data_IF_484355348821
#
_entry.id   IF_484355348821
#
_cell.length_a   1.000
_cell.length_b   1.000
_cell.length_c   1.000
_cell.angle_alpha   90.00
_cell.angle_beta   90.00
_cell.angle_gamma   90.00
#
_symmetry.space_group_name_H-M   'P 1'
#
loop_
_entity.id
_entity.type
_entity.pdbx_description
1 polymer ?
#
# COMPACT_ATOMS: atom_id res chain seq x y z
N UNK A 1 8.16 -25.94 -6.59
CA UNK A 1 8.91 -26.30 -5.87
C UNK A 1 10.18 -24.88 -5.86
N UNK A 2 10.98 -24.76 -6.92
CA UNK A 2 12.39 -23.74 -6.74
C UNK A 2 11.87 -22.67 -5.88
N UNK A 3 10.42 -21.96 -6.44
CA UNK A 3 10.06 -20.57 -6.21
C UNK A 3 9.97 -20.84 -4.55
N UNK A 4 9.62 -22.04 -3.89
CA UNK A 4 8.69 -21.85 -2.47
C UNK A 4 9.71 -21.10 -1.32
N UNK A 5 11.29 -21.17 -1.15
CA UNK A 5 11.57 -20.29 -0.22
C UNK A 5 11.70 -18.96 -0.24
N UNK A 6 11.46 -18.32 -1.85
CA UNK A 6 11.44 -16.97 -2.24
C UNK A 6 9.89 -16.51 -1.77
N UNK A 7 8.79 -17.77 -2.06
CA UNK A 7 7.28 -17.48 -1.46
C UNK A 7 7.35 -17.17 0.09
N UNK A 8 8.06 -17.87 1.06
CA UNK A 8 8.29 -18.16 2.14
C UNK A 8 9.22 -16.45 2.84
N UNK A 9 10.24 -15.95 1.92
CA UNK A 9 10.51 -15.20 2.53
C UNK A 9 9.96 -13.47 2.42
N UNK A 10 9.07 -13.38 1.79
CA UNK A 10 8.41 -12.67 1.25
C UNK A 10 7.32 -12.85 2.56
N UNK A 11 6.65 -13.61 2.81
CA UNK A 11 5.66 -13.94 3.51
C UNK A 11 6.32 -13.55 5.14
N UNK A 12 7.57 -13.56 5.38
CA UNK A 12 8.65 -13.29 6.76
C UNK A 12 8.26 -11.75 6.78
N UNK A 13 8.88 -11.26 5.59
CA UNK A 13 9.00 -9.51 5.05
C UNK A 13 7.36 -8.88 5.40
N UNK A 14 6.43 -9.88 4.55
CA UNK A 14 5.07 -8.99 4.66
C UNK A 14 4.96 -8.86 6.31
N UNK A 15 5.06 -9.90 6.81
CA UNK A 15 5.00 -10.29 8.12
C UNK A 15 5.89 -9.05 9.45
N UNK A 16 6.66 -8.62 9.20
CA UNK A 16 7.60 -7.96 10.00
C UNK A 16 7.19 -6.18 9.36
N UNK A 17 6.51 -5.74 8.63
CA UNK A 17 5.89 -4.55 8.23
C UNK A 17 5.77 -3.71 9.02
N UNK A 18 4.26 -4.25 9.56
CA UNK A 18 3.11 -3.30 10.03
C UNK A 18 3.61 -3.10 11.80
N UNK A 19 4.33 -3.84 12.21
CA UNK A 19 4.66 -4.29 13.83
C UNK A 19 6.09 -3.28 13.79
N UNK A 20 7.01 -3.33 12.64
CA UNK A 20 8.26 -2.73 12.73
C UNK A 20 7.87 -0.90 12.29
N UNK A 21 6.90 -0.40 11.58
CA UNK A 21 6.62 0.34 10.73
C UNK A 21 5.88 1.66 12.49
N UNK A 22 5.16 0.69 12.88
CA UNK A 22 4.58 1.06 14.23
C UNK A 22 5.14 1.60 15.69
N UNK A 23 6.36 0.50 15.33
CA UNK A 23 7.09 0.99 17.27
C UNK A 23 8.23 2.03 16.50
N UNK A 24 8.75 1.86 15.33
CA UNK A 24 9.64 2.86 14.58
C UNK A 24 9.26 4.08 14.93
N UNK A 25 8.28 4.54 14.44
CA UNK A 25 7.39 5.73 13.99
C UNK A 25 7.15 6.61 14.86
N UNK A 26 6.54 5.66 15.98
CA UNK A 26 5.96 6.23 17.51
C UNK A 26 7.46 6.69 18.23
N UNK A 27 8.14 5.76 18.36
CA UNK A 27 9.33 5.76 19.00
C UNK A 27 10.05 7.41 18.22
N UNK A 28 9.89 7.25 17.24
CA UNK A 28 10.81 7.93 16.18
C UNK A 28 10.48 9.80 16.28
N UNK A 29 9.54 9.13 16.49
CA UNK A 29 8.07 11.05 16.64
C UNK A 29 8.29 11.54 17.90
N UNK A 30 8.08 10.59 18.76
CA UNK A 30 7.71 10.95 20.67
C UNK A 30 8.79 11.71 20.65
N UNK A 31 10.23 11.60 20.35
CA UNK A 31 11.27 11.62 21.17
C UNK A 31 12.16 12.90 20.14
N UNK A 32 11.48 13.35 18.84
CA UNK A 32 11.81 14.65 18.44
C UNK A 32 10.91 15.38 18.87
N UNK A 33 11.81 16.75 19.69
CA UNK A 33 10.62 17.93 19.76
C UNK A 33 10.30 18.73 18.53
N UNK A 34 9.28 18.46 18.30
CA UNK A 34 8.62 19.22 16.94
C UNK A 34 8.82 20.38 17.12
N UNK A 35 8.72 21.30 18.14
CA UNK A 35 8.32 22.31 18.03
C UNK A 35 10.15 23.22 17.64
N UNK A 36 10.99 22.21 18.73
CA UNK A 36 12.24 22.68 18.24
C UNK A 36 12.83 22.60 17.00
N UNK A 37 12.41 21.21 16.47
CA UNK A 37 13.10 20.89 15.22
C UNK A 37 12.16 20.79 13.82
N UNK A 38 11.13 21.73 14.08
CA UNK A 38 10.20 21.95 13.15
C UNK A 38 11.02 22.19 11.32
N UNK A 39 11.73 23.24 11.42
CA UNK A 39 12.57 23.52 11.02
C UNK A 39 13.54 22.84 9.97
N UNK A 40 14.12 21.87 10.73
CA UNK A 40 14.52 20.93 10.11
C UNK A 40 13.78 19.50 9.36
N UNK A 41 12.59 19.67 10.01
CA UNK A 41 11.64 18.63 9.32
C UNK A 41 11.20 19.37 8.19
N UNK A 42 10.66 20.45 7.93
CA UNK A 42 10.13 21.32 6.93
C UNK A 42 11.11 21.36 5.83
N UNK A 43 12.23 21.51 6.35
CA UNK A 43 13.29 21.27 4.82
C UNK A 43 13.62 20.09 4.86
N UNK A 44 13.75 18.78 5.34
CA UNK A 44 13.57 17.40 4.74
C UNK A 44 12.29 17.28 4.09
N UNK A 45 11.23 17.54 4.15
CA UNK A 45 9.72 17.48 3.47
C UNK A 45 10.63 17.84 2.34
N UNK A 46 10.91 19.73 2.18
CA UNK A 46 10.82 19.80 0.97
C UNK A 46 11.93 19.27 -0.16
N UNK A 47 13.28 18.44 0.27
CA UNK A 47 14.26 18.16 -0.38
C UNK A 47 13.75 16.88 -0.74
N UNK A 48 12.72 15.99 0.12
CA UNK A 48 11.95 14.97 -0.61
C UNK A 48 11.20 15.16 -1.71
N UNK A 49 10.24 16.33 -1.16
CA UNK A 49 9.74 16.72 -2.78
C UNK A 49 10.41 16.88 -4.07
N UNK A 50 11.29 17.70 -4.04
CA UNK A 50 12.30 18.00 -4.91
C UNK A 50 13.14 17.47 -5.15
N UNK A 51 13.44 16.01 -4.71
CA UNK A 51 14.20 15.47 -5.55
C UNK A 51 13.33 14.10 -6.11
N UNK A 52 11.82 13.82 -5.22
CA UNK A 52 10.94 13.04 -5.96
C UNK A 52 10.33 13.80 -7.12
N UNK A 53 10.46 14.64 -7.92
CA UNK A 53 9.90 15.56 -8.89
C UNK A 53 11.01 14.89 -9.89
N UNK A 54 12.42 15.31 -9.41
CA UNK A 54 13.35 15.22 -10.04
C UNK A 54 13.56 14.03 -10.72
N UNK A 55 13.83 12.83 -9.61
CA UNK A 55 13.83 10.95 -9.95
C UNK A 55 12.61 10.98 -11.23
N UNK A 56 10.76 11.47 -10.59
CA UNK A 56 10.53 10.93 -12.08
C UNK A 56 10.10 12.21 -13.07
N UNK A 57 10.81 13.00 -13.36
CA UNK A 57 11.25 13.75 -14.43
C UNK A 57 11.93 12.68 -15.24
N UNK A 58 13.14 12.68 -14.78
CA UNK A 58 14.43 11.98 -15.19
C UNK A 58 13.81 10.37 -15.37
N UNK A 59 13.09 9.57 -14.30
CA UNK A 59 13.01 8.22 -15.01
C UNK A 59 11.72 7.96 -16.38
N UNK A 60 10.96 8.91 -16.42
CA UNK A 60 9.75 9.50 -17.27
C UNK A 60 10.95 9.66 -19.16
N UNK A 61 11.58 10.82 -18.98
CA UNK A 61 13.12 11.45 -19.76
C UNK A 61 13.21 9.50 -20.41
N UNK A 62 13.95 8.87 -19.28
CA UNK A 62 14.61 7.94 -19.72
C UNK A 62 13.80 6.75 -20.26
N UNK A 63 12.46 6.53 -19.95
CA UNK A 63 11.46 5.27 -20.33
C UNK A 63 11.15 5.64 -21.51
N UNK A 64 11.13 7.64 -21.60
CA UNK A 64 10.14 7.14 -23.29
C UNK A 64 11.10 8.02 -24.02
N UNK A 65 12.68 7.48 -23.52
CA UNK A 65 14.02 7.55 -24.80
C UNK A 65 14.42 5.94 -24.95
N UNK A 66 14.41 5.48 -24.21
CA UNK A 66 14.84 4.15 -24.40
C UNK A 66 13.54 2.98 -24.74
N UNK A 67 12.53 3.68 -24.86
CA UNK A 67 11.29 2.35 -24.42
C UNK A 67 11.72 1.13 -24.36
N UNK A 68 12.00 0.71 -23.10
CA UNK A 68 12.00 -0.44 -22.98
C UNK A 68 10.73 -1.43 -22.85
N UNK A 69 10.71 -2.23 -23.16
CA UNK A 69 9.74 -3.64 -23.56
C UNK A 69 8.90 -3.04 -24.91
N UNK A 70 8.64 -4.32 -25.49
CA UNK A 70 8.12 -4.63 -26.99
C UNK A 70 6.25 -4.56 -26.40
N UNK A 71 5.77 -3.83 -27.93
CA UNK A 71 4.32 -3.65 -27.53
C UNK A 71 3.70 -5.15 -27.72
N UNK A 72 4.23 -5.79 -28.18
CA UNK A 72 3.66 -7.04 -28.55
C UNK A 72 3.71 -8.15 -28.35
N UNK A 73 3.80 -7.62 -26.55
CA UNK A 73 4.23 -8.88 -25.47
C UNK A 73 2.54 -8.82 -24.96
N UNK A 74 2.51 -7.32 -24.78
CA UNK A 74 1.02 -7.59 -24.47
C UNK A 74 -0.72 -8.34 -24.67
N UNK A 75 0.00 -8.63 -25.83
CA UNK A 75 -1.80 -9.17 -26.64
C UNK A 75 -2.35 -10.43 -25.86
N UNK A 76 -1.83 -10.75 -24.73
CA UNK A 76 -2.96 -11.91 -24.23
C UNK A 76 -3.03 -11.45 -22.67
N UNK A 77 -3.33 -10.37 -22.25
CA UNK A 77 -3.92 -9.95 -21.37
C UNK A 77 -5.10 -9.17 -21.61
N UNK A 78 -5.94 -9.21 -22.56
CA UNK A 78 -7.20 -8.96 -22.47
C UNK A 78 -8.04 -9.64 -21.32
N UNK A 79 -7.63 -9.88 -20.11
CA UNK A 79 -8.98 -9.56 -19.49
C UNK A 79 -8.59 -8.32 -18.96
N UNK A 80 -9.94 -7.58 -20.05
CA UNK A 80 -10.56 -6.25 -19.88
C UNK A 80 -10.92 -6.22 -18.20
N UNK A 81 -10.24 -6.05 -17.46
CA UNK A 81 -10.60 -5.17 -16.01
C UNK A 81 -11.43 -4.09 -16.44
N UNK A 82 -12.66 -4.02 -16.78
CA UNK A 82 -13.80 -2.79 -16.80
C UNK A 82 -13.31 -2.39 -15.39
N UNK A 83 -12.45 -2.08 -14.78
CA UNK A 83 -11.96 -0.75 -13.71
C UNK A 83 -12.77 0.13 -14.34
N UNK A 84 -14.04 0.07 -13.75
CA UNK A 84 -15.19 1.74 -14.02
C UNK A 84 -14.34 2.62 -13.50
N UNK A 85 -14.24 3.35 -15.25
CA UNK A 85 -13.48 4.98 -15.00
C UNK A 85 -13.57 5.17 -13.55
N UNK A 86 -12.45 5.10 -12.58
CA UNK A 86 -12.42 5.96 -11.41
C UNK A 86 -11.32 7.48 -11.70
N UNK A 87 -12.34 8.17 -11.89
CA UNK A 87 -12.16 9.45 -11.95
C UNK A 87 -10.14 9.94 -11.47
N UNK A 88 -9.62 10.86 -11.62
CA UNK A 88 -8.56 10.76 -11.65
C UNK A 88 -8.70 11.52 -9.70
N UNK A 89 -9.49 12.19 -9.53
CA UNK A 89 -9.97 13.00 -8.55
C UNK A 89 -10.31 11.46 -7.71
N UNK A 90 -11.06 10.70 -7.67
CA UNK A 90 -11.38 10.08 -7.06
C UNK A 90 -10.12 9.20 -6.77
N UNK A 91 -9.52 8.65 -6.95
CA UNK A 91 -8.06 8.47 -7.04
C UNK A 91 -7.36 8.87 -5.88
N UNK A 92 -7.47 10.04 -6.14
CA UNK A 92 -6.82 11.50 -4.83
C UNK A 92 -7.71 11.73 -3.87
N UNK A 93 -8.92 11.20 -4.21
CA UNK A 93 -9.54 11.65 -2.79
C UNK A 93 -9.16 10.36 -1.87
N UNK A 94 -9.41 9.53 -2.51
CA UNK A 94 -9.08 8.13 -1.93
C UNK A 94 -7.75 7.68 -1.21
N UNK A 95 -6.87 8.60 -1.50
CA UNK A 95 -5.68 8.10 -0.95
C UNK A 95 -5.50 9.47 0.65
N UNK A 96 -6.51 10.48 0.42
CA UNK A 96 -7.12 11.59 1.26
C UNK A 96 -7.80 10.58 2.27
N UNK A 97 -8.22 9.58 2.03
CA UNK A 97 -9.40 8.86 2.64
C UNK A 97 -8.17 7.60 3.42
N UNK A 98 -7.58 7.25 2.43
CA UNK A 98 -6.24 6.16 3.25
C UNK A 98 -5.44 6.79 4.32
N UNK A 99 -5.20 7.94 3.96
CA UNK A 99 -4.17 8.77 4.98
C UNK A 99 -5.31 8.98 6.30
N UNK A 100 -6.43 9.61 6.45
CA UNK A 100 -7.24 9.49 7.24
C UNK A 100 -8.30 8.18 7.62
N UNK A 101 -7.73 7.32 8.16
CA UNK A 101 -8.43 5.80 8.17
C UNK A 101 -9.44 6.23 9.16
N UNK A 102 -11.02 5.60 8.83
CA UNK A 102 -11.75 5.08 9.86
C UNK A 102 -11.29 4.13 10.96
N UNK A 103 -10.65 3.06 10.98
CA UNK A 103 -10.20 2.15 11.78
C UNK A 103 -8.76 1.84 10.99
N UNK A 104 -8.27 1.83 12.63
CA UNK A 104 -6.27 1.47 12.02
C UNK A 104 -6.14 0.06 12.22
N UNK A 105 -6.89 -1.15 13.08
CA UNK A 105 -7.22 -2.06 12.87
C UNK A 105 -7.40 -2.50 11.65
N UNK A 106 -8.47 -2.25 10.76
CA UNK A 106 -9.17 -2.63 9.95
C UNK A 106 -7.89 -2.20 8.69
N UNK A 107 -7.14 -0.88 9.12
CA UNK A 107 -6.36 -0.67 8.02
C UNK A 107 -5.17 -1.30 8.33
N UNK A 108 -5.08 -2.52 9.01
CA UNK A 108 -3.69 -3.42 8.84
C UNK A 108 -4.29 -4.73 7.61
N UNK A 109 -5.23 -4.71 7.39
CA UNK A 109 -5.61 -5.86 6.61
C UNK A 109 -6.57 -5.19 5.12
N UNK A 110 -7.05 -4.01 5.47
CA UNK A 110 -7.74 -3.84 3.98
C UNK A 110 -7.30 -2.46 4.06
N UNK A 111 -8.09 -1.73 2.66
CA UNK A 111 -7.70 -0.60 2.16
C UNK A 111 -9.16 0.19 1.45
N UNK A 112 -9.20 1.57 1.71
CA UNK A 112 -10.45 1.83 1.07
C UNK A 112 -10.11 2.24 -0.16
N UNK A 113 -11.19 2.17 -1.29
CA UNK A 113 -11.00 2.46 -3.05
C UNK A 113 -12.47 3.02 -3.28
N UNK A 114 -12.27 3.59 -4.07
CA UNK A 114 -14.05 4.33 -4.88
C UNK A 114 -14.24 2.94 -5.59
N UNK A 115 -15.25 2.31 -5.84
CA UNK A 115 -15.99 1.40 -6.83
C UNK A 115 -17.29 1.77 -7.38
N UNK A 116 -17.21 1.82 -8.52
CA UNK A 116 -18.17 2.11 -9.81
C UNK A 116 -19.04 0.94 -9.61
N UNK A 117 -20.53 0.92 -9.07
CA UNK A 117 -21.19 0.01 -9.32
C UNK A 117 -22.25 0.53 -10.55
N UNK A 118 -23.06 -0.27 -11.06
CA UNK A 118 -24.36 0.04 -11.96
C UNK A 118 -25.37 -0.55 -11.09
N UNK A 119 -26.13 0.33 -10.61
CA UNK A 119 -27.52 -0.18 -9.40
C UNK A 119 -28.74 -0.94 -10.31
N UNK A 120 -28.38 -0.85 -11.50
CA UNK A 120 -29.59 -1.52 -12.78
C UNK A 120 -28.82 -3.13 -12.30
N UNK A 121 -28.01 -3.19 -12.78
CA UNK A 121 -27.25 -4.68 -12.91
C UNK A 121 -27.10 -5.49 -11.69
N UNK A 122 -27.38 -4.59 -10.62
CA UNK A 122 -27.06 -4.89 -8.99
C UNK A 122 -28.43 -5.67 -8.85
N UNK A 123 -29.59 -4.48 -9.22
CA UNK A 123 -30.82 -4.79 -8.88
C UNK A 123 -31.27 -5.73 -9.40
N UNK A 124 -31.05 -5.96 -10.90
CA UNK A 124 -31.18 -7.21 -11.83
C UNK A 124 -30.53 -8.91 -11.28
N UNK A 125 -29.73 -8.50 -10.43
CA UNK A 125 -28.96 -9.81 -10.46
C UNK A 125 -29.57 -10.31 -8.84
N UNK A 126 -29.99 -9.30 -8.16
CA UNK A 126 -30.80 -9.44 -6.79
C UNK A 126 -32.63 -10.09 -7.29
N UNK A 127 -32.89 -9.43 -8.61
CA UNK A 127 -34.43 -9.79 -8.87
C UNK A 127 -34.40 -10.87 -9.78
N UNK A 128 -33.34 -11.25 -10.31
CA UNK A 128 -33.15 -12.84 -11.20
C UNK A 128 -32.32 -13.79 -9.78
N UNK A 129 -32.39 -13.91 -8.84
CA UNK A 129 -32.53 -14.36 -7.75
C UNK A 129 -33.93 -15.24 -7.35
N UNK A 130 -34.78 -14.14 -7.58
CA UNK A 130 -36.07 -13.83 -7.64
C UNK A 130 -37.47 -14.33 -8.49
N UNK A 131 -37.31 -14.48 -9.85
CA UNK A 131 -37.63 -14.56 -10.57
C UNK A 131 -37.36 -14.40 -12.50
N UNK A 132 -37.70 -15.45 -13.16
CA UNK A 132 -36.78 -15.67 -14.75
C UNK A 132 -37.97 -14.78 -15.13
N UNK A 133 -37.80 -13.78 -15.69
CA UNK A 133 -38.75 -13.42 -16.90
C UNK A 133 -37.73 -12.18 -17.76
N UNK A 134 -37.54 -12.44 -19.01
CA UNK A 134 -37.31 -11.84 -20.31
C UNK A 134 -37.19 -10.21 -20.10
N UNK A 135 -36.31 -9.23 -19.86
CA UNK A 135 -36.57 -7.83 -19.97
C UNK A 135 -35.70 -7.34 -20.90
N UNK A 136 -36.15 -6.91 -22.04
CA UNK A 136 -35.73 -5.94 -23.00
C UNK A 136 -36.03 -4.53 -23.03
N UNK A 137 -34.69 -3.84 -22.57
CA UNK A 137 -34.81 -2.78 -23.36
C UNK A 137 -33.83 -1.88 -22.64
N UNK A 138 -33.42 -0.63 -23.18
CA UNK A 138 -31.90 -0.07 -23.19
C UNK A 138 -32.11 0.72 -21.90
N UNK A 139 -31.22 0.88 -20.63
CA UNK A 139 -31.18 2.15 -19.93
C UNK A 139 -29.86 2.58 -20.24
N UNK A 140 -30.36 3.77 -19.97
CA UNK A 140 -28.89 5.07 -19.34
C UNK A 140 -27.77 4.09 -18.28
N UNK A 141 -27.08 3.86 -18.63
CA UNK A 141 -25.97 3.23 -17.55
C UNK A 141 -25.48 4.02 -16.63
N UNK A 142 -26.45 4.43 -15.73
CA UNK A 142 -26.18 5.58 -14.38
C UNK A 142 -25.37 4.92 -13.77
N UNK A 143 -24.10 5.09 -13.74
CA UNK A 143 -22.79 4.76 -12.43
C UNK A 143 -23.26 5.34 -11.16
N UNK A 144 -23.23 4.43 -10.03
CA UNK A 144 -22.98 5.25 -8.95
C UNK A 144 -21.71 4.63 -7.93
N UNK A 145 -21.27 5.37 -7.45
CA UNK A 145 -20.45 5.75 -6.47
C UNK A 145 -20.66 5.11 -5.50
N UNK A 146 -19.88 3.98 -4.73
CA UNK A 146 -19.48 3.30 -3.46
C UNK A 146 -18.02 2.83 -2.89
N UNK A 147 -18.00 3.14 -1.55
CA UNK A 147 -16.59 2.84 -1.03
C UNK A 147 -16.63 1.18 -0.60
N UNK A 148 -15.49 0.64 -1.40
CA UNK A 148 -15.33 -0.96 -0.93
C UNK A 148 -14.00 -0.81 -0.25
N UNK A 149 -13.62 -2.01 0.27
CA UNK A 149 -12.61 -2.39 1.11
C UNK A 149 -11.94 -3.94 0.02
N UNK A 150 -10.57 -3.79 -0.38
CA UNK A 150 -9.68 -4.60 -0.35
C UNK A 150 -8.85 -4.88 0.07
N UNK A 151 -8.21 -6.24 0.39
CA UNK A 151 -7.39 -6.91 1.05
C UNK A 151 -6.14 -6.23 0.19
N UNK A 152 -5.50 -5.95 1.85
CA UNK A 152 -4.08 -4.62 1.73
C UNK A 152 -3.46 -4.16 2.89
N UNK A 153 -2.33 -4.27 3.42
CA UNK A 153 -2.30 -3.01 4.46
C UNK A 153 -2.56 -1.77 3.75
N UNK A 154 -3.21 -0.83 4.65
CA UNK A 154 -3.20 0.25 3.88
C UNK A 154 -2.25 0.79 4.89
N UNK A 155 -0.89 1.05 4.45
CA UNK A 155 0.47 1.45 5.22
C UNK A 155 0.36 3.07 5.61
N UNK A 156 -0.42 3.50 4.60
CA UNK A 156 -0.03 5.68 4.43
C UNK A 156 -0.92 5.83 5.61
N UNK A 157 -2.18 5.26 6.14
CA UNK A 157 -3.15 5.75 7.34
C UNK A 157 -2.24 4.96 8.54
N UNK A 158 -1.55 3.90 8.55
CA UNK A 158 -1.05 3.32 9.83
C UNK A 158 0.21 4.60 9.93
N UNK A 159 1.04 4.58 9.02
CA UNK A 159 2.31 6.07 8.92
C UNK A 159 1.34 7.55 9.55
N UNK A 160 0.21 8.06 9.04
CA UNK A 160 -0.14 9.11 9.73
C UNK A 160 -0.41 8.91 11.11
N UNK A 161 -1.14 7.72 11.17
CA UNK A 161 -1.69 7.67 12.61
C UNK A 161 -0.24 7.39 13.78
N UNK A 162 0.37 6.64 13.64
CA UNK A 162 1.62 6.82 14.69
C UNK A 162 2.32 7.66 14.23
N UNK A 163 2.39 8.51 13.47
CA UNK A 163 3.03 10.44 13.46
C UNK A 163 2.25 11.11 14.44
N UNK A 164 1.03 11.23 14.20
CA UNK A 164 -0.03 11.57 15.07
C UNK A 164 0.03 11.22 16.21
N UNK A 165 0.10 10.14 16.67
CA UNK A 165 0.35 9.42 17.52
C UNK A 165 1.66 9.66 18.46
N UNK A 166 2.67 9.60 18.27
CA UNK A 166 4.08 9.91 18.75
C UNK A 166 4.38 10.95 18.90
N UNK A 167 3.64 12.36 17.93
CA UNK A 167 3.95 13.91 18.10
C UNK A 167 3.12 14.16 19.52
N UNK A 168 1.95 13.44 19.71
CA UNK A 168 0.93 13.99 20.90
C UNK A 168 1.75 12.90 21.73
N UNK A 169 2.15 11.88 21.88
CA UNK A 169 2.99 11.46 23.22
C UNK A 169 4.48 11.79 23.64
N UNK A 170 4.60 12.46 22.49
CA UNK A 170 5.90 13.19 22.65
C UNK A 170 5.51 14.73 23.82
N UNK A 171 4.51 15.46 23.37
CA UNK A 171 3.80 16.34 24.05
C UNK A 171 3.72 16.10 25.31
N UNK A 172 3.29 14.78 25.99
CA UNK A 172 2.74 14.57 27.08
C UNK A 172 4.19 14.76 28.14
N UNK A 173 3.64 14.47 29.97
CA UNK A 173 4.30 15.08 30.86
C UNK A 173 5.30 13.49 30.56
N UNK A 174 6.04 13.60 31.98
CA UNK A 174 6.95 11.98 32.50
C UNK A 174 6.12 10.94 32.70
N UNK A 175 4.92 10.32 32.10
CA UNK A 175 4.26 9.01 32.13
C UNK A 175 4.43 8.59 30.85
N UNK A 176 5.25 9.62 29.77
CA UNK A 176 5.69 9.30 28.33
C UNK A 176 6.53 8.04 27.91
N UNK A 177 7.41 8.25 29.39
CA UNK A 177 8.72 7.48 28.69
C UNK A 177 8.12 6.04 29.19
N UNK A 178 6.85 5.89 29.70
CA UNK A 178 6.54 4.24 30.00
C UNK A 178 6.47 3.84 28.73
N UNK A 179 5.35 4.42 28.07
CA UNK A 179 5.06 4.40 26.34
C UNK A 179 6.13 4.19 25.10
N UNK A 180 7.38 5.33 25.52
CA UNK A 180 8.13 5.19 24.52
C UNK A 180 9.02 3.68 24.84
N UNK A 181 9.71 3.28 26.17
CA UNK A 181 10.21 1.83 26.82
C UNK A 181 9.40 1.06 26.42
N UNK A 182 7.80 0.59 26.12
CA UNK A 182 7.39 -0.04 25.92
C UNK A 182 7.62 -0.41 24.35
N UNK A 183 7.05 0.77 23.62
CA UNK A 183 7.73 0.51 21.97
C UNK A 183 8.95 0.52 21.53
N UNK A 184 9.83 0.65 22.55
CA UNK A 184 11.58 0.62 22.77
C UNK A 184 12.01 -0.99 22.35
N UNK A 185 11.24 -1.74 23.51
CA UNK A 185 11.73 -2.35 24.14
C UNK A 185 11.06 -3.64 22.52
N UNK A 186 9.90 -3.27 21.83
CA UNK A 186 9.20 -4.33 21.09
C UNK A 186 10.44 -3.99 19.81
N UNK A 187 10.59 -2.70 19.57
CA UNK A 187 11.63 -1.98 18.37
C UNK A 187 12.77 -3.41 18.67
N UNK A 188 13.22 -3.23 19.57
CA UNK A 188 14.52 -3.85 20.04
C UNK A 188 14.01 -5.69 19.62
N UNK A 189 13.26 -6.38 20.16
CA UNK A 189 13.36 -7.47 19.42
C UNK A 189 12.99 -7.50 18.19
N UNK A 190 12.18 -6.54 17.45
CA UNK A 190 11.91 -6.76 15.91
C UNK A 190 13.03 -6.83 15.13
N UNK A 191 14.28 -5.74 15.62
CA UNK A 191 15.35 -5.78 15.19
C UNK A 191 16.31 -6.91 15.29
N UNK A 192 16.10 -7.91 16.27
CA UNK A 192 16.59 -9.30 16.54
C UNK A 192 15.85 -10.26 15.68
N UNK A 193 14.40 -10.16 15.27
CA UNK A 193 13.75 -10.68 14.51
C UNK A 193 14.59 -10.50 12.95
N UNK A 194 15.06 -9.41 12.58
CA UNK A 194 15.08 -8.74 11.35
C UNK A 194 16.64 -9.59 10.95
N UNK A 195 17.15 -9.34 12.17
CA UNK A 195 18.58 -9.88 11.77
C UNK A 195 18.56 -11.66 11.25
N UNK A 196 17.73 -12.47 11.99
CA UNK A 196 17.30 -13.62 11.67
C UNK A 196 16.50 -13.62 10.03
N UNK A 197 15.93 -12.58 9.49
CA UNK A 197 15.14 -12.89 8.27
C UNK A 197 16.58 -12.30 7.22
N UNK A 198 17.23 -11.58 7.72
CA UNK A 198 18.27 -11.04 6.62
C UNK A 198 19.20 -11.91 6.48
N UNK A 199 19.39 -13.16 7.47
CA UNK A 199 20.23 -14.50 6.76
C UNK A 199 19.93 -15.43 6.05
N UNK A 200 18.65 -15.14 5.96
CA UNK A 200 17.86 -15.85 5.30
C UNK A 200 17.65 -15.44 3.91
N UNK A 201 17.93 -14.30 3.57
CA UNK A 201 18.03 -13.20 2.42
C UNK A 201 18.73 -13.59 1.01
N UNK A 202 19.65 -14.46 1.25
CA UNK A 202 20.49 -14.95 -0.05
C UNK A 202 19.67 -16.20 -0.56
N UNK A 203 19.22 -17.06 -0.04
CA UNK A 203 18.23 -18.19 -0.08
C UNK A 203 17.01 -17.38 -0.87
N UNK A 204 16.24 -17.07 -0.16
CA UNK A 204 15.04 -16.25 -0.22
C UNK A 204 15.42 -15.76 -1.82
N UNK A 205 15.74 -14.45 -1.81
CA UNK A 205 16.74 -13.79 -3.11
C UNK A 205 16.55 -14.54 -4.24
N UNK A 206 17.78 -15.51 -3.99
CA UNK A 206 18.24 -16.56 -5.37
C UNK A 206 16.56 -17.44 -5.80
N UNK A 207 16.12 -17.97 -4.85
CA UNK A 207 14.73 -18.24 -5.19
C UNK A 207 14.03 -17.60 -5.90
N UNK A 208 13.66 -16.61 -5.35
CA UNK A 208 12.60 -15.51 -6.09
C UNK A 208 13.23 -15.62 -7.65
N UNK A 209 14.59 -15.00 -7.88
CA UNK A 209 15.23 -14.68 -9.14
C UNK A 209 15.30 -15.98 -9.83
N UNK A 210 15.42 -17.35 -9.26
CA UNK A 210 15.46 -18.26 -10.48
C UNK A 210 13.99 -18.85 -10.57
N UNK A 211 12.72 -18.43 -9.57
CA UNK A 211 11.66 -18.55 -10.16
C UNK A 211 10.72 -17.56 -11.20
N UNK A 212 11.28 -16.68 -11.29
CA UNK A 212 10.95 -15.46 -11.90
C UNK A 212 11.68 -15.75 -13.31
N UNK A 213 12.74 -15.97 -13.41
CA UNK A 213 13.61 -16.48 -14.73
C UNK A 213 12.92 -17.75 -15.43
N UNK A 214 12.63 -18.65 -14.90
CA UNK A 214 12.05 -19.85 -15.45
C UNK A 214 10.53 -19.70 -15.82
N UNK A 215 9.67 -18.63 -15.18
CA UNK A 215 8.32 -18.22 -15.46
C UNK A 215 7.99 -17.38 -16.77
N UNK A 216 9.72 -17.04 -17.32
CA UNK A 216 9.28 -16.62 -19.00
C UNK A 216 9.84 -17.40 -19.66
N UNK A 217 8.44 -17.69 -20.53
CA UNK A 217 9.11 -19.04 -21.35
C UNK A 217 9.52 -18.33 -22.71
N UNK A 218 10.12 -17.52 -22.98
CA UNK A 218 10.85 -16.93 -24.22
C UNK A 218 12.35 -16.58 -23.85
N UNK A 219 13.28 -17.49 -23.69
CA UNK A 219 14.67 -16.77 -23.49
C UNK A 219 15.06 -17.49 -24.57
N UNK A 220 14.58 -17.21 -25.80
CA UNK A 220 15.45 -17.32 -27.60
C UNK A 220 15.03 -16.19 -27.85
#
# INVERSE_FOLDING_TARGET
LISYPGELFMRMLKLMILPFVISCLIIGTATVNMRKNSRIAMRTIIYFITTSILNVTLGLILVLTIHPGSPQVHVNTTTTVNNGNTTLLDSFLDMGRNLVTDNIFQSAFEQTYTEYYSPEREKALINHAAEEKNFTQSSEITQARRLSFRNGTNTLGIIFFCITFGSVLGSIGPQKTIVIEFFTVIYQVLLKMLMGVIWFTPVGVGSIICGKIISVENLS
#
